data_IF_238604303508
#
_entry.id   IF_238604303508
#
_cell.length_a   1.000
_cell.length_b   1.000
_cell.length_c   1.000
_cell.angle_alpha   90.00
_cell.angle_beta   90.00
_cell.angle_gamma   90.00
#
_symmetry.space_group_name_H-M   'P 1'
#
loop_
_entity.id
_entity.type
_entity.pdbx_description
1 polymer ?
#
# COMPACT_ATOMS: atom_id res chain seq x y z
N UNK A 1 20.70 -1.16 25.67
CA UNK A 1 19.66 -0.29 25.51
C UNK A 1 18.82 -0.67 24.16
N UNK A 2 17.89 -1.52 24.15
CA UNK A 2 16.67 -1.86 23.58
C UNK A 2 16.14 -1.13 22.71
N UNK A 3 16.24 -0.58 22.01
CA UNK A 3 15.31 0.25 21.16
C UNK A 3 13.99 0.47 20.86
N UNK A 4 12.88 1.64 21.37
CA UNK A 4 11.45 1.38 21.26
C UNK A 4 11.02 0.87 19.28
N UNK A 5 10.33 0.27 19.48
CA UNK A 5 9.62 -0.55 18.17
C UNK A 5 9.31 0.51 17.05
N UNK A 6 8.40 1.50 17.52
CA UNK A 6 7.90 2.96 16.94
C UNK A 6 9.38 3.23 16.55
N UNK A 7 10.02 3.93 17.02
CA UNK A 7 11.58 4.15 16.26
C UNK A 7 11.98 3.38 15.31
N UNK A 8 12.36 1.99 15.93
CA UNK A 8 12.68 1.24 14.79
C UNK A 8 12.05 1.08 13.34
N UNK A 9 10.41 0.69 13.71
CA UNK A 9 9.89 0.98 12.10
C UNK A 9 10.10 2.46 11.46
N UNK A 10 9.89 3.26 12.10
CA UNK A 10 10.29 4.74 11.12
C UNK A 10 11.73 4.71 10.66
N UNK A 11 12.87 4.19 11.30
CA UNK A 11 14.04 4.24 10.77
C UNK A 11 14.08 3.32 9.61
N UNK A 12 13.06 2.03 9.89
CA UNK A 12 13.06 1.03 8.55
C UNK A 12 12.61 1.90 7.33
N UNK A 13 11.49 2.09 7.48
CA UNK A 13 10.89 3.24 6.41
C UNK A 13 11.27 4.26 5.45
N UNK A 14 11.98 5.26 6.65
CA UNK A 14 13.70 6.18 6.24
C UNK A 14 14.10 5.24 5.66
N UNK A 15 14.69 3.98 5.78
CA UNK A 15 15.67 3.37 4.72
C UNK A 15 15.52 3.38 3.62
N UNK A 16 14.00 2.86 3.63
CA UNK A 16 13.78 2.36 2.26
C UNK A 16 13.41 3.18 1.35
N UNK A 17 12.35 4.44 1.59
CA UNK A 17 12.38 5.33 0.80
C UNK A 17 13.58 6.00 0.48
N UNK A 18 14.67 6.05 1.09
CA UNK A 18 16.23 6.64 0.61
C UNK A 18 16.81 5.80 -0.02
N UNK A 19 16.45 4.30 -0.12
CA UNK A 19 16.75 3.48 -1.43
C UNK A 19 16.40 3.24 -2.55
N UNK A 20 14.91 4.03 -2.81
CA UNK A 20 13.69 3.79 -3.93
C UNK A 20 14.07 5.42 -4.18
N UNK A 21 14.68 6.29 -3.59
CA UNK A 21 14.59 7.50 -4.00
C UNK A 21 15.97 7.72 -4.40
N UNK A 22 17.00 6.92 -4.44
CA UNK A 22 18.55 7.27 -4.65
C UNK A 22 18.91 7.14 -6.50
N UNK A 23 18.02 6.97 -7.11
CA UNK A 23 17.99 6.79 -8.35
C UNK A 23 18.03 8.16 -9.48
N UNK A 24 18.18 9.70 -8.06
CA UNK A 24 18.03 10.80 -8.48
C UNK A 24 19.41 11.14 -9.19
N UNK A 25 20.12 10.72 -9.89
CA UNK A 25 21.43 11.37 -10.59
C UNK A 25 21.90 10.04 -11.32
N UNK A 26 21.06 9.23 -11.73
CA UNK A 26 21.23 9.00 -13.02
C UNK A 26 20.18 9.66 -14.12
N UNK A 27 20.31 9.24 -15.25
CA UNK A 27 19.61 10.20 -16.15
C UNK A 27 18.24 9.58 -16.73
N UNK A 28 17.06 9.79 -16.18
CA UNK A 28 15.91 8.65 -15.85
C UNK A 28 15.48 8.78 -17.09
N UNK A 29 15.80 9.69 -18.40
CA UNK A 29 15.14 9.08 -19.62
C UNK A 29 15.37 8.10 -20.35
N UNK A 30 16.63 7.31 -20.04
CA UNK A 30 16.60 5.82 -20.77
C UNK A 30 15.90 4.79 -20.20
N UNK A 31 15.34 4.93 -19.16
CA UNK A 31 15.55 3.48 -18.50
C UNK A 31 13.57 3.73 -17.83
N UNK A 32 12.90 4.65 -17.92
CA UNK A 32 11.26 4.79 -17.98
C UNK A 32 10.73 4.53 -19.06
N UNK A 33 10.52 4.28 -20.41
CA UNK A 33 9.73 4.30 -21.64
C UNK A 33 8.23 3.37 -21.30
N UNK A 34 8.67 2.43 -20.06
CA UNK A 34 7.57 1.80 -20.39
C UNK A 34 6.13 2.33 -18.77
N UNK A 35 6.81 3.17 -17.79
CA UNK A 35 6.15 3.70 -16.96
C UNK A 35 4.51 4.17 -17.47
N UNK A 36 3.70 3.31 -17.18
CA UNK A 36 2.33 4.18 -17.05
C UNK A 36 2.10 4.94 -15.94
N UNK A 37 1.74 6.32 -16.66
CA UNK A 37 1.27 7.01 -14.93
C UNK A 37 -0.37 6.49 -14.91
N UNK A 38 0.06 6.30 -13.27
CA UNK A 38 -1.27 5.82 -12.51
C UNK A 38 -2.07 6.14 -12.61
N UNK A 39 -3.44 6.05 -12.66
CA UNK A 39 -4.80 6.77 -12.40
C UNK A 39 -5.50 6.80 -11.18
N UNK A 40 -5.18 7.92 -10.76
CA UNK A 40 -5.48 7.90 -8.97
C UNK A 40 -6.97 8.30 -9.04
N UNK A 41 -7.52 7.56 -7.99
CA UNK A 41 -9.32 7.81 -8.06
C UNK A 41 -9.67 7.77 -6.34
N UNK A 42 -9.92 9.45 -6.28
CA UNK A 42 -10.44 9.52 -4.69
C UNK A 42 -12.17 8.85 -4.20
N UNK A 43 -12.58 8.21 -3.48
CA UNK A 43 -13.61 7.56 -2.81
C UNK A 43 -14.15 8.51 -1.71
N UNK A 44 -14.97 9.16 -2.05
CA UNK A 44 -15.41 9.72 -0.12
C UNK A 44 -16.62 8.27 0.55
N UNK A 45 -16.25 7.99 1.49
CA UNK A 45 -17.35 6.90 2.15
C UNK A 45 -17.68 7.59 3.04
N UNK A 46 -19.02 7.72 3.49
CA UNK A 46 -19.78 7.61 4.84
C UNK A 46 -20.13 6.82 5.63
N UNK A 47 -20.27 6.95 6.77
CA UNK A 47 -20.04 5.33 7.71
C UNK A 47 -21.01 4.62 6.99
N UNK A 48 -21.01 2.87 7.44
CA UNK A 48 -22.36 2.03 6.90
C UNK A 48 -21.80 2.05 5.36
N UNK A 49 -21.44 2.48 4.59
CA UNK A 49 -21.30 2.71 3.09
C UNK A 49 -21.13 1.46 2.40
N UNK A 50 -20.27 0.09 3.18
CA UNK A 50 -20.23 -1.06 2.75
C UNK A 50 -18.24 -0.66 2.13
N UNK A 51 -17.65 0.18 2.34
CA UNK A 51 -16.11 0.50 1.47
C UNK A 51 -15.41 -0.78 1.39
N UNK A 52 -15.90 -1.87 2.40
CA UNK A 52 -15.02 -2.91 2.90
C UNK A 52 -15.09 -3.99 2.30
N UNK A 53 -16.70 -3.98 1.99
CA UNK A 53 -17.20 -5.10 1.26
C UNK A 53 -17.27 -4.77 -0.07
N UNK A 54 -17.14 -3.71 -1.18
CA UNK A 54 -16.92 -3.54 -2.42
C UNK A 54 -15.52 -3.44 -2.40
N UNK A 55 -14.55 -3.21 -1.89
CA UNK A 55 -12.97 -3.73 -2.16
C UNK A 55 -12.95 -4.90 -2.03
N UNK A 56 -13.48 -5.89 -1.16
CA UNK A 56 -13.38 -7.72 -0.64
C UNK A 56 -13.75 -8.14 -2.58
N UNK A 57 -15.35 -7.53 -2.97
CA UNK A 57 -15.65 -7.66 -4.13
C UNK A 57 -14.94 -7.79 -5.73
N UNK A 58 -14.05 -6.48 -5.74
CA UNK A 58 -13.35 -5.96 -6.77
C UNK A 58 -12.33 -6.62 -6.77
N UNK A 59 -11.96 -7.28 -5.73
CA UNK A 59 -10.20 -7.30 -6.09
C UNK A 59 -9.61 -8.58 -6.61
N UNK A 60 -8.50 -8.57 -7.14
CA UNK A 60 -8.39 -9.55 -7.57
C UNK A 60 -6.54 -10.08 -6.98
N UNK A 61 -7.14 -11.34 -6.28
CA UNK A 61 -5.70 -11.79 -5.46
C UNK A 61 -4.07 -11.50 -5.93
N UNK A 62 -4.36 -12.25 -7.33
CA UNK A 62 -3.00 -11.95 -8.46
C UNK A 62 -2.67 -10.68 -8.47
N UNK A 63 -3.22 -9.68 -8.36
CA UNK A 63 -2.67 -8.44 -9.63
C UNK A 63 -2.74 -7.42 -8.28
N UNK A 64 -3.85 -7.35 -7.33
CA UNK A 64 -4.24 -6.09 -6.52
C UNK A 64 -3.40 -6.36 -5.17
N UNK A 65 -3.27 -5.30 -4.92
CA UNK A 65 -2.46 -5.45 -3.21
C UNK A 65 -3.12 -3.48 -2.31
N UNK A 66 -4.07 -3.93 -1.11
CA UNK A 66 -4.89 -3.48 0.38
C UNK A 66 -3.72 -2.85 0.44
N UNK A 67 -3.56 -1.68 0.88
CA UNK A 67 -2.97 -1.08 1.97
C UNK A 67 -3.66 -0.35 2.98
N UNK A 68 -3.19 -0.35 4.52
CA UNK A 68 -4.32 -0.36 5.39
C UNK A 68 -3.51 0.19 6.37
N UNK A 69 -4.17 1.56 7.12
CA UNK A 69 -3.71 1.66 8.54
C UNK A 69 -3.22 1.36 9.35
N UNK A 70 -4.33 0.48 10.01
CA UNK A 70 -4.64 -0.44 10.95
C UNK A 70 -4.18 -2.36 10.77
N UNK A 71 -3.87 -2.89 11.78
CA UNK A 71 -3.51 -4.55 11.38
C UNK A 71 -4.92 -4.83 11.90
N UNK A 72 -6.17 -4.22 12.46
CA UNK A 72 -7.35 -4.81 12.71
C UNK A 72 -8.31 -4.71 11.67
N UNK A 73 -7.65 -3.47 10.62
CA UNK A 73 -8.60 -3.78 9.73
C UNK A 73 -7.77 -4.80 8.15
N UNK A 74 -6.40 -4.65 8.55
CA UNK A 74 -5.97 -5.68 7.44
C UNK A 74 -6.64 -7.34 8.05
N UNK A 75 -6.97 -7.72 9.17
CA UNK A 75 -7.22 -9.12 9.74
C UNK A 75 -8.81 -8.82 9.36
N UNK A 76 -9.41 -7.94 9.87
CA UNK A 76 -11.39 -7.80 8.73
C UNK A 76 -11.37 -8.43 7.54
N UNK A 77 -10.68 -8.03 7.00
CA UNK A 77 -10.14 -7.71 5.61
C UNK A 77 -9.83 -9.68 5.33
N UNK A 78 -8.97 -10.19 5.81
CA UNK A 78 -8.87 -11.23 5.98
C UNK A 78 -9.16 -12.51 6.24
N UNK A 79 -10.14 -12.29 7.33
CA UNK A 79 -11.47 -13.29 8.00
C UNK A 79 -12.99 -12.76 6.75
N UNK A 80 -12.76 -11.52 6.65
CA UNK A 80 -14.22 -11.83 5.71
C UNK A 80 -13.86 -11.57 3.99
N UNK A 81 -12.94 -12.58 3.81
CA UNK A 81 -12.21 -12.49 2.17
C UNK A 81 -13.13 -14.20 1.58
N UNK A 82 -14.04 -14.54 0.95
CA UNK A 82 -14.26 -15.32 0.32
C UNK A 82 -12.99 -16.33 -0.15
N UNK A 83 -13.21 -17.58 0.67
CA UNK A 83 -12.34 -18.59 0.60
C UNK A 83 -13.48 -19.44 -0.37
N UNK A 84 -11.84 -19.63 -1.77
CA UNK A 84 -12.54 -20.52 -3.02
C UNK A 84 -13.01 -22.09 -2.46
#
# INVERSE_FOLDING_TARGET
>A
MTRDTKVALEERILRTMRKLSKENDQDYSETFTDWETPKITWINGVPGCGKTTWIVQEFDNKRDCIVTATIEAAEDLKRNWPTE
#
